data_IF_258358153436
#
_entry.id   IF_258358153436
#
_cell.length_a   1.000
_cell.length_b   1.000
_cell.length_c   1.000
_cell.angle_alpha   90.00
_cell.angle_beta   90.00
_cell.angle_gamma   90.00
#
_symmetry.space_group_name_H-M   'P 1'
#
loop_
_entity.id
_entity.type
_entity.pdbx_description
1 polymer ?
#
# COMPACT_ATOMS: atom_id res chain seq x y z
N UNK A 1 -2.34 -31.62 -14.43
CA UNK A 1 -1.49 -31.45 -13.31
C UNK A 1 -1.14 -29.60 -13.44
N UNK A 2 -1.66 -28.73 -13.12
CA UNK A 2 -1.26 -27.46 -13.45
C UNK A 2 -0.30 -27.03 -12.60
N UNK A 3 0.67 -26.39 -13.09
CA UNK A 3 2.08 -26.29 -12.58
C UNK A 3 2.16 -25.03 -11.51
N UNK A 4 3.16 -25.58 -10.46
CA UNK A 4 2.71 -25.09 -9.40
C UNK A 4 3.39 -23.48 -9.70
N UNK A 5 2.51 -22.15 -9.45
CA UNK A 5 3.10 -20.91 -9.38
C UNK A 5 4.00 -21.01 -8.77
N UNK A 6 5.84 -20.47 -9.89
CA UNK A 6 6.76 -19.71 -9.13
C UNK A 6 6.72 -18.53 -7.67
N UNK A 7 7.76 -19.19 -6.28
CA UNK A 7 7.54 -18.65 -5.12
C UNK A 7 8.16 -16.98 -5.47
N UNK A 8 7.26 -16.19 -4.27
CA UNK A 8 7.01 -14.40 -4.53
C UNK A 8 7.95 -13.72 -4.53
N UNK A 9 9.24 -13.94 -5.18
CA UNK A 9 10.49 -12.78 -5.29
C UNK A 9 10.79 -12.06 -6.55
N UNK A 10 10.30 -12.58 -7.62
CA UNK A 10 10.56 -11.68 -8.72
C UNK A 10 9.02 -10.93 -9.86
N UNK A 11 8.32 -11.11 -9.37
CA UNK A 11 6.73 -10.79 -9.72
C UNK A 11 6.41 -10.05 -9.32
N UNK A 12 6.51 -8.85 -9.55
CA UNK A 12 5.84 -7.15 -8.99
C UNK A 12 4.91 -6.57 -10.00
N UNK A 13 4.14 -7.69 -10.34
CA UNK A 13 3.17 -7.67 -11.30
C UNK A 13 1.92 -6.70 -11.26
N UNK A 14 2.28 -5.30 -11.71
CA UNK A 14 1.75 -4.77 -12.71
C UNK A 14 1.01 -4.98 -14.05
N UNK A 15 0.90 -6.20 -13.96
CA UNK A 15 -0.19 -7.06 -15.22
C UNK A 15 -1.46 -7.65 -15.07
N UNK A 16 -2.24 -7.61 -15.75
CA UNK A 16 -3.66 -8.10 -15.59
C UNK A 16 -3.63 -9.12 -16.75
N UNK A 17 -4.03 -10.52 -16.10
CA UNK A 17 -3.79 -11.74 -16.81
C UNK A 17 -2.83 -11.83 -17.71
N UNK A 18 -2.79 -11.97 -18.47
CA UNK A 18 -1.49 -11.83 -19.76
C UNK A 18 -0.81 -10.86 -20.20
N UNK A 19 -1.57 -9.73 -19.63
CA UNK A 19 -1.16 -8.54 -20.44
C UNK A 19 -0.34 -6.92 -19.24
N UNK A 20 0.75 -6.77 -19.61
CA UNK A 20 1.44 -6.04 -18.83
C UNK A 20 0.58 -4.70 -18.87
N UNK A 21 0.84 -4.07 -17.81
CA UNK A 21 -0.40 -2.59 -18.19
C UNK A 21 1.03 -1.96 -17.00
N UNK A 22 1.66 -2.17 -16.44
CA UNK A 22 3.06 -0.97 -15.85
C UNK A 22 4.38 -1.31 -16.34
N UNK A 23 5.34 -1.20 -16.64
CA UNK A 23 6.70 -1.21 -16.82
C UNK A 23 6.80 -1.87 -15.27
N UNK A 24 8.04 -2.71 -15.93
CA UNK A 24 8.87 -3.83 -14.72
C UNK A 24 9.22 -2.85 -13.82
N UNK A 25 9.57 -3.71 -12.71
CA UNK A 25 9.70 -2.85 -11.56
C UNK A 25 8.96 -1.51 -10.79
N UNK A 26 8.23 -1.08 -11.73
CA UNK A 26 7.63 -0.13 -11.47
C UNK A 26 6.95 0.26 -10.58
N UNK A 27 5.88 -0.88 -9.90
CA UNK A 27 5.32 -0.91 -8.25
C UNK A 27 6.64 -0.41 -7.21
N UNK A 28 7.87 -1.72 -7.81
CA UNK A 28 8.80 -1.38 -6.26
C UNK A 28 9.49 -0.09 -6.01
N UNK A 29 9.62 0.14 -7.45
CA UNK A 29 9.94 1.99 -7.64
C UNK A 29 9.07 3.04 -7.01
N UNK A 30 7.94 2.98 -7.52
CA UNK A 30 6.85 4.19 -6.82
C UNK A 30 6.65 4.00 -5.40
N UNK A 31 6.57 2.53 -4.81
CA UNK A 31 6.36 2.19 -3.23
C UNK A 31 7.74 2.47 -2.52
N UNK A 32 8.79 3.30 -2.84
CA UNK A 32 10.06 3.12 -2.09
C UNK A 32 9.64 4.54 -1.18
N UNK A 33 10.45 4.94 -0.25
CA UNK A 33 10.55 5.97 0.71
C UNK A 33 11.25 6.91 -0.79
N UNK A 34 11.49 7.95 -0.73
CA UNK A 34 12.26 9.27 -1.57
C UNK A 34 13.18 10.02 -0.41
N UNK A 35 14.44 10.06 -0.74
CA UNK A 35 15.37 11.51 -0.57
C UNK A 35 15.19 12.23 -1.63
N UNK A 36 14.63 13.68 -0.45
CA UNK A 36 14.70 14.54 -1.74
C UNK A 36 16.98 15.59 -1.56
N UNK A 37 16.49 15.97 -2.78
CA UNK A 37 17.89 16.46 -2.95
C UNK A 37 18.78 17.59 -1.94
N UNK A 38 17.60 17.72 -1.20
CA UNK A 38 18.05 18.70 0.25
C UNK A 38 18.97 17.32 1.60
N UNK A 39 18.69 15.92 1.10
CA UNK A 39 18.94 14.98 2.34
C UNK A 39 17.82 14.87 2.89
N UNK A 40 16.68 15.35 3.01
CA UNK A 40 15.51 15.05 3.89
C UNK A 40 14.86 14.09 3.09
N UNK A 41 14.76 12.34 4.20
CA UNK A 41 13.98 11.49 3.74
C UNK A 41 12.22 11.29 4.32
N UNK A 42 11.89 11.30 3.04
CA UNK A 42 10.32 11.00 2.89
C UNK A 42 10.11 9.63 2.86
N UNK A 43 8.55 9.47 3.86
CA UNK A 43 8.56 8.40 3.77
C UNK A 43 6.76 7.93 2.74
N UNK A 44 7.34 8.45 1.91
CA UNK A 44 6.27 8.81 0.78
C UNK A 44 7.23 8.35 -0.65
N UNK A 45 6.66 7.91 -1.56
CA UNK A 45 7.51 7.70 -3.24
C UNK A 45 6.56 7.58 -4.22
N UNK A 46 6.59 8.63 -5.24
CA UNK A 46 5.65 8.13 -6.65
C UNK A 46 4.35 8.52 -6.10
N UNK A 47 3.45 9.20 -5.53
CA UNK A 47 2.06 9.07 -5.06
C UNK A 47 1.17 8.24 -4.17
N UNK A 48 2.42 7.60 -3.20
CA UNK A 48 2.16 6.85 -2.41
C UNK A 48 2.81 6.93 -1.27
N UNK A 49 1.72 6.82 -0.10
CA UNK A 49 2.34 6.65 1.44
C UNK A 49 2.76 5.48 1.76
N UNK A 50 4.06 5.49 2.22
CA UNK A 50 4.39 4.33 3.05
C UNK A 50 3.34 4.20 4.46
N UNK A 51 3.28 2.51 4.70
CA UNK A 51 2.19 2.86 6.03
C UNK A 51 2.93 2.65 7.04
N UNK A 52 2.45 3.00 8.12
CA UNK A 52 2.88 3.16 9.75
C UNK A 52 2.24 1.85 10.40
N UNK A 53 2.79 1.57 11.73
CA UNK A 53 2.57 0.44 12.65
C UNK A 53 3.26 -0.89 12.13
N UNK A 54 2.45 -1.70 12.04
CA UNK A 54 3.26 -3.27 11.79
C UNK A 54 2.71 -3.26 10.77
N UNK A 55 1.79 -3.06 10.02
CA UNK A 55 2.61 -3.43 8.47
C UNK A 55 3.58 -2.52 7.77
N UNK A 56 4.44 -1.51 8.30
CA UNK A 56 5.28 -0.78 8.29
C UNK A 56 6.56 -2.04 7.69
N UNK A 57 6.80 -2.96 8.86
CA UNK A 57 7.49 -3.94 8.50
C UNK A 57 7.69 -5.19 7.03
N UNK A 58 6.34 -4.96 7.36
CA UNK A 58 5.85 -6.06 5.68
C UNK A 58 6.00 -4.55 3.89
N UNK A 59 6.51 -3.59 4.35
CA UNK A 59 7.00 -2.51 3.42
C UNK A 59 5.51 -2.41 2.39
N UNK A 60 3.99 -2.50 3.70
CA UNK A 60 2.69 -1.95 2.83
C UNK A 60 2.81 -0.44 2.70
N UNK A 61 2.10 -0.14 1.62
CA UNK A 61 1.82 1.20 1.13
C UNK A 61 0.45 1.71 0.82
N UNK A 62 0.46 2.77 0.50
CA UNK A 62 -0.97 3.51 1.11
C UNK A 62 -1.57 4.74 -0.02
N UNK A 63 -2.50 4.91 -0.46
CA UNK A 63 -2.78 6.22 -1.02
C UNK A 63 -4.18 6.72 0.07
N UNK A 64 -4.11 8.13 0.43
CA UNK A 64 -4.81 8.42 1.11
C UNK A 64 -5.83 10.19 0.46
N UNK A 65 -6.94 9.73 0.70
CA UNK A 65 -8.02 10.97 0.27
C UNK A 65 -8.28 11.57 1.92
N UNK A 66 -8.57 13.17 1.22
CA UNK A 66 -9.27 14.17 2.08
C UNK A 66 -11.03 12.97 2.32
N UNK A 67 -11.54 13.65 3.44
CA UNK A 67 -12.79 13.02 3.59
C UNK A 67 -12.82 11.49 4.10
N UNK A 68 -11.75 11.17 4.57
CA UNK A 68 -11.63 9.34 4.87
C UNK A 68 -11.48 8.45 3.63
N UNK A 69 -11.23 8.98 2.28
CA UNK A 69 -10.84 7.94 1.25
C UNK A 69 -9.44 7.47 1.74
N UNK A 70 -8.99 5.91 1.83
CA UNK A 70 -8.07 5.05 1.69
C UNK A 70 -8.24 3.91 0.96
N UNK A 71 -6.75 3.82 0.17
CA UNK A 71 -6.28 2.61 -0.37
C UNK A 71 -5.18 2.22 0.20
N UNK A 72 -5.18 1.01 0.79
CA UNK A 72 -4.12 0.23 1.51
C UNK A 72 -3.70 -1.16 1.24
N UNK A 73 -2.14 -1.28 0.81
CA UNK A 73 -2.05 -2.77 0.36
C UNK A 73 -0.82 -3.09 1.00
N UNK A 74 -0.64 -4.16 1.56
CA UNK A 74 0.05 -5.53 1.54
C UNK A 74 0.30 -6.35 0.77
N UNK A 75 1.25 -6.00 0.31
CA UNK A 75 2.07 -7.54 -0.43
C UNK A 75 2.10 -8.91 -0.23
N UNK A 76 2.93 -8.76 0.95
CA UNK A 76 3.55 -9.75 1.70
C UNK A 76 2.04 -10.30 2.38
N UNK A 77 1.12 -10.09 2.52
CA UNK A 77 0.17 -10.75 3.72
C UNK A 77 -1.15 -10.77 2.31
N UNK A 78 -1.18 -10.34 0.91
CA UNK A 78 -1.73 -10.55 0.03
C UNK A 78 -3.39 -9.86 0.37
N UNK A 79 -2.97 -8.43 0.92
CA UNK A 79 -4.39 -7.84 1.42
C UNK A 79 -4.47 -6.86 0.76
N UNK A 80 -5.08 -5.87 0.13
CA UNK A 80 -5.63 -4.99 0.17
C UNK A 80 -6.82 -4.68 0.65
N UNK A 81 -6.82 -3.58 0.95
CA UNK A 81 -8.00 -2.63 1.57
C UNK A 81 -8.53 -1.21 1.03
N UNK A 82 -9.93 -0.99 0.89
CA UNK A 82 -10.22 -0.04 0.16
C UNK A 82 -11.36 0.52 1.13
N UNK A 83 -11.30 1.96 1.47
CA UNK A 83 -12.35 3.01 2.20
C UNK A 83 -12.46 3.59 0.70
N UNK A 84 -13.91 3.64 1.18
CA UNK A 84 -14.42 5.20 0.51
C UNK A 84 -15.45 5.93 1.71
N UNK A 85 -15.05 7.19 1.87
CA UNK A 85 -15.81 8.32 2.99
C UNK A 85 -16.43 8.56 2.27
N UNK A 86 -17.11 9.57 3.19
CA UNK A 86 -17.46 11.20 2.90
C UNK A 86 -17.67 12.32 4.36
N UNK A 87 -16.50 11.93 4.89
CA UNK A 87 -16.23 12.71 6.13
C UNK A 87 -16.94 14.27 6.53
N UNK A 88 -17.44 14.86 7.36
CA UNK A 88 -18.11 16.28 7.21
C UNK A 88 -16.60 17.00 6.92
N UNK A 89 -15.47 16.54 7.66
CA UNK A 89 -14.18 17.37 7.94
C UNK A 89 -13.44 16.79 7.13
N UNK A 90 -12.54 17.45 5.75
CA UNK A 90 -11.28 17.02 5.19
C UNK A 90 -10.44 16.03 5.84
N UNK A 91 -9.85 16.84 7.10
CA UNK A 91 -9.33 16.02 7.66
C UNK A 91 -9.28 16.01 9.26
N UNK A 92 -8.52 14.86 10.00
CA UNK A 92 -8.83 14.76 11.32
C UNK A 92 -10.69 14.24 11.49
N UNK A 93 -11.12 14.13 11.02
CA UNK A 93 -12.21 13.78 11.05
C UNK A 93 -12.52 12.45 11.81
N UNK A 94 -11.10 11.31 11.32
CA UNK A 94 -11.47 10.30 12.15
C UNK A 94 -11.38 9.78 13.58
N UNK A 95 -12.44 9.24 14.07
CA UNK A 95 -12.36 9.00 15.62
C UNK A 95 -11.63 7.81 16.00
N UNK A 96 -11.04 6.82 14.98
CA UNK A 96 -10.25 5.60 14.63
C UNK A 96 -9.17 5.78 13.72
N UNK A 97 -7.98 5.78 14.36
CA UNK A 97 -6.52 5.53 13.74
C UNK A 97 -6.76 4.72 12.38
N UNK A 98 -6.62 5.14 11.27
CA UNK A 98 -6.66 3.99 9.68
C UNK A 98 -5.63 3.29 10.68
N UNK A 99 -4.46 3.55 10.34
CA UNK A 99 -3.32 2.73 10.84
C UNK A 99 -3.62 1.39 11.86
N UNK A 100 -4.29 2.03 12.79
CA UNK A 100 -4.57 0.66 13.55
C UNK A 100 -5.46 -0.16 13.55
N UNK A 101 -7.04 0.24 12.49
CA UNK A 101 -7.63 -0.15 11.90
C UNK A 101 -7.11 -1.41 10.65
N UNK A 102 -6.07 -0.68 10.05
CA UNK A 102 -5.24 -1.69 8.63
C UNK A 102 -4.71 -2.48 9.31
N UNK A 103 -3.71 -2.36 10.31
CA UNK A 103 -3.08 -3.66 10.78
C UNK A 103 -4.02 -4.34 11.82
N UNK A 104 -5.08 -4.02 12.00
CA UNK A 104 -6.20 -5.04 13.10
C UNK A 104 -6.88 -5.78 11.97
N UNK A 105 -7.22 -5.43 10.70
CA UNK A 105 -7.64 -6.02 9.64
C UNK A 105 -6.61 -7.21 9.31
N UNK A 106 -5.28 -6.84 8.64
CA UNK A 106 -4.73 -7.35 8.29
C UNK A 106 -3.76 -8.48 9.42
N UNK A 107 -3.80 -8.66 10.67
CA UNK A 107 -3.80 -9.54 11.34
C UNK A 107 -5.25 -10.50 11.53
N UNK A 108 -6.00 -10.13 11.34
CA UNK A 108 -7.36 -11.16 11.56
C UNK A 108 -7.58 -11.75 10.61
N UNK A 109 -6.58 -11.64 9.09
CA UNK A 109 -6.73 -12.31 8.09
C UNK A 109 -5.40 -13.56 7.84
N UNK A 110 -4.73 -13.39 8.92
CA UNK A 110 -3.95 -14.22 8.97
C UNK A 110 -4.01 -15.55 9.46
#
# INVERSE_FOLDING_TARGET
MPTLCPSPAADDHGTIGSERILPEGWITEATLPKTLSTGTALNYGSLWWMAEGASRADGAFMAIGINGQYLHVNRKEEVVIVVLGAQPQPSGGNTVSHTAFFDAVVAALK
#
